data_IF_518505234246
#
_entry.id   IF_518505234246
#
_cell.length_a   1.000
_cell.length_b   1.000
_cell.length_c   1.000
_cell.angle_alpha   90.00
_cell.angle_beta   90.00
_cell.angle_gamma   90.00
#
_symmetry.space_group_name_H-M   'P 1'
#
loop_
_entity.id
_entity.type
_entity.pdbx_description
1 polymer ?
#
# COMPACT_ATOMS: atom_id res chain seq x y z
N UNK A 1 4.46 26.55 1.63
CA UNK A 1 2.91 25.71 1.33
C UNK A 1 3.24 24.71 2.71
N UNK A 2 1.65 24.43 3.00
CA UNK A 2 2.14 23.73 3.88
C UNK A 2 1.83 22.16 4.07
N UNK A 3 2.77 21.97 4.85
CA UNK A 3 3.21 20.15 4.59
C UNK A 3 1.69 19.40 4.53
N UNK A 4 1.75 18.85 3.51
CA UNK A 4 0.30 17.88 3.50
C UNK A 4 0.22 16.95 4.38
N UNK A 5 -1.05 16.85 4.94
CA UNK A 5 -1.68 15.96 6.10
C UNK A 5 -1.69 14.72 5.91
N UNK A 6 -1.08 13.78 6.78
CA UNK A 6 -1.12 12.47 6.96
C UNK A 6 -2.58 12.15 7.23
N UNK A 7 -2.78 10.81 6.80
CA UNK A 7 -4.49 10.18 7.09
C UNK A 7 -4.72 10.33 8.29
N UNK A 8 -5.88 11.19 8.72
CA UNK A 8 -6.62 11.16 10.31
C UNK A 8 -8.01 11.06 9.89
N UNK A 9 -9.18 11.47 11.55
CA UNK A 9 -10.28 11.67 11.33
C UNK A 9 -11.12 12.51 10.35
N UNK A 10 -10.32 13.38 10.00
CA UNK A 10 -10.91 14.30 9.06
C UNK A 10 -11.08 14.04 7.62
N UNK A 11 -9.61 13.31 7.81
CA UNK A 11 -9.88 12.67 6.13
C UNK A 11 -10.95 11.66 5.58
N UNK A 12 -10.81 11.13 6.70
CA UNK A 12 -12.52 10.32 6.86
C UNK A 12 -14.17 11.04 6.63
N UNK A 13 -14.07 11.90 7.60
CA UNK A 13 -14.99 13.19 7.58
C UNK A 13 -14.96 14.09 6.10
N UNK A 14 -13.92 13.91 5.88
CA UNK A 14 -14.03 14.76 4.39
C UNK A 14 -14.47 13.55 2.87
N UNK A 15 -14.21 11.90 3.69
CA UNK A 15 -14.68 11.00 2.81
C UNK A 15 -15.88 10.48 2.68
N UNK A 16 -16.54 10.88 3.87
CA UNK A 16 -18.02 10.52 4.28
C UNK A 16 -18.81 11.71 3.45
N UNK A 17 -18.68 12.69 3.63
CA UNK A 17 -18.98 14.02 3.26
C UNK A 17 -19.35 14.01 1.72
N UNK A 18 -18.10 14.20 0.86
CA UNK A 18 -18.06 14.06 -0.06
C UNK A 18 -18.77 12.81 -0.87
N UNK A 19 -18.57 11.39 -0.23
CA UNK A 19 -19.34 10.17 -0.60
C UNK A 19 -20.81 10.52 -0.43
N UNK A 20 -21.40 11.13 0.88
CA UNK A 20 -22.69 11.06 0.82
C UNK A 20 -23.61 12.10 -0.31
N UNK A 21 -22.58 13.06 -1.10
CA UNK A 21 -23.29 13.83 -2.36
C UNK A 21 -23.84 13.12 -3.50
N UNK A 22 -22.95 11.61 -3.75
CA UNK A 22 -23.42 10.89 -5.09
C UNK A 22 -23.51 9.32 -4.13
N UNK A 23 -23.80 9.25 -3.18
CA UNK A 23 -24.17 7.68 -2.55
C UNK A 23 -25.09 8.11 -1.43
N UNK A 24 -25.97 7.17 -1.42
CA UNK A 24 -27.00 6.80 -0.04
C UNK A 24 -26.41 6.62 0.72
N UNK A 25 -26.32 6.41 2.30
CA UNK A 25 -26.05 6.57 3.26
C UNK A 25 -25.62 4.85 3.27
N UNK A 26 -27.03 3.92 2.85
CA UNK A 26 -26.98 2.94 2.83
C UNK A 26 -25.82 1.91 1.95
N UNK A 27 -25.19 2.73 0.80
CA UNK A 27 -24.25 2.71 0.02
C UNK A 27 -23.03 2.79 1.12
N UNK A 28 -23.01 3.58 2.17
CA UNK A 28 -21.69 3.69 2.87
C UNK A 28 -21.73 3.52 4.42
N UNK A 29 -22.77 2.88 4.72
CA UNK A 29 -22.95 2.34 6.20
C UNK A 29 -24.04 0.98 6.01
N UNK A 30 -23.25 0.32 7.36
CA UNK A 30 -24.65 -0.52 7.71
C UNK A 30 -25.61 0.20 8.37
N UNK A 31 -26.68 -0.63 8.06
CA UNK A 31 -27.91 -0.15 8.38
C UNK A 31 -28.68 -0.99 9.82
N UNK A 32 -28.79 -0.58 10.73
CA UNK A 32 -29.42 -1.48 11.81
C UNK A 32 -30.99 -1.84 11.35
N UNK A 33 -31.39 -2.24 11.83
CA UNK A 33 -33.26 -2.64 12.37
C UNK A 33 -33.39 -1.43 12.76
N UNK A 34 -33.02 -0.75 13.73
CA UNK A 34 -33.48 0.49 14.39
C UNK A 34 -32.87 1.92 13.16
N UNK A 35 -32.56 1.09 12.03
CA UNK A 35 -32.33 2.58 10.74
C UNK A 35 -30.96 3.32 11.37
N UNK A 36 -30.37 2.74 12.54
CA UNK A 36 -28.95 3.35 12.63
C UNK A 36 -27.52 2.87 11.42
N UNK A 37 -27.12 4.26 11.14
CA UNK A 37 -26.12 3.90 10.26
C UNK A 37 -24.69 3.92 10.53
N UNK A 38 -23.97 3.05 10.42
CA UNK A 38 -22.60 2.37 11.23
C UNK A 38 -21.47 2.45 10.68
N UNK A 39 -20.72 2.77 10.32
CA UNK A 39 -19.48 2.70 9.67
C UNK A 39 -18.94 1.06 9.51
N UNK A 40 -19.11 0.71 10.81
CA UNK A 40 -18.43 -1.06 11.19
C UNK A 40 -19.95 -1.31 11.92
N UNK A 41 -19.65 -2.59 12.43
CA UNK A 41 -21.21 -3.00 13.17
C UNK A 41 -20.08 -2.64 14.85
N UNK A 42 -20.85 -2.34 16.09
CA UNK A 42 -19.74 -1.95 17.15
C UNK A 42 -19.76 -3.29 17.88
N UNK A 43 -18.85 -3.17 18.31
CA UNK A 43 -18.42 -4.30 18.78
C UNK A 43 -19.33 -5.46 19.95
N UNK A 44 -20.13 -4.96 20.05
CA UNK A 44 -21.28 -5.70 21.14
C UNK A 44 -22.54 -6.01 20.72
N UNK A 45 -22.45 -5.75 18.96
CA UNK A 45 -23.95 -5.72 18.26
C UNK A 45 -24.26 -7.30 18.20
N UNK A 46 -25.52 -7.23 18.56
CA UNK A 46 -25.83 -9.16 18.30
C UNK A 46 -26.94 -9.05 17.42
N UNK A 47 -27.51 -8.33 16.81
CA UNK A 47 -28.35 -8.43 15.75
C UNK A 47 -27.98 -9.05 14.69
N UNK A 48 -29.08 -8.86 14.22
CA UNK A 48 -28.71 -9.36 12.52
C UNK A 48 -28.12 -8.78 11.56
N UNK A 49 -26.82 -8.89 10.78
CA UNK A 49 -25.77 -8.08 9.81
C UNK A 49 -25.85 -8.39 8.69
N UNK A 50 -25.87 -7.26 7.90
CA UNK A 50 -25.64 -7.78 6.51
C UNK A 50 -24.03 -7.33 6.13
N UNK A 51 -23.96 -7.63 4.67
CA UNK A 51 -22.81 -7.30 4.18
C UNK A 51 -23.04 -6.17 3.33
N UNK A 52 -21.50 -4.93 3.37
CA UNK A 52 -21.36 -4.12 2.53
C UNK A 52 -20.56 -3.86 1.92
N UNK A 53 -20.38 -4.09 0.68
CA UNK A 53 -19.20 -4.16 -0.46
C UNK A 53 -19.26 -3.09 -1.50
N UNK A 54 -20.18 -2.17 -1.18
CA UNK A 54 -20.00 -0.95 -2.27
C UNK A 54 -19.73 0.32 -1.47
N UNK A 55 -19.00 0.54 -0.25
CA UNK A 55 -18.06 1.07 0.09
C UNK A 55 -16.67 0.79 -0.09
N UNK A 56 -16.38 -0.61 0.33
CA UNK A 56 -14.96 -0.88 -0.56
C UNK A 56 -14.33 -0.11 -1.74
N UNK A 57 -15.20 -0.08 -2.70
CA UNK A 57 -14.90 0.69 -4.05
C UNK A 57 -14.49 2.08 -3.61
N UNK A 58 -15.75 2.78 -3.03
CA UNK A 58 -15.45 4.07 -3.12
C UNK A 58 -14.66 4.71 -2.09
N UNK A 59 -14.38 3.64 -1.20
CA UNK A 59 -13.24 4.25 -0.52
C UNK A 59 -12.11 3.80 -0.91
N UNK A 60 -11.63 2.91 -1.71
CA UNK A 60 -10.55 2.46 -2.15
C UNK A 60 -10.13 3.84 -3.51
N UNK A 61 -11.34 3.81 -4.35
CA UNK A 61 -10.81 5.03 -5.07
C UNK A 61 -10.95 6.41 -4.34
N UNK A 62 -11.30 6.65 -3.17
CA UNK A 62 -11.10 7.84 -2.58
C UNK A 62 -9.51 7.82 -1.85
N UNK A 63 -9.19 6.80 -1.26
CA UNK A 63 -7.35 6.67 -0.92
C UNK A 63 -6.83 6.74 -2.27
N UNK A 64 -6.89 6.21 -3.26
CA UNK A 64 -6.02 6.61 -4.53
C UNK A 64 -5.77 7.75 -4.94
N UNK A 65 -6.87 8.40 -4.71
CA UNK A 65 -6.45 9.55 -4.86
C UNK A 65 -5.76 10.25 -3.94
N UNK A 66 -6.47 10.19 -2.80
CA UNK A 66 -5.84 10.78 -1.79
C UNK A 66 -4.36 10.27 -1.71
N UNK A 67 -4.06 9.15 -2.18
CA UNK A 67 -2.29 8.57 -1.79
C UNK A 67 -1.58 9.75 -3.03
N UNK A 68 -2.42 9.68 -4.10
CA UNK A 68 -2.19 10.47 -5.61
C UNK A 68 -1.28 11.95 -5.25
N UNK A 69 -2.27 12.40 -4.14
CA UNK A 69 -2.29 14.22 -4.03
C UNK A 69 -0.41 13.98 -2.53
N UNK A 70 -0.43 12.82 -2.02
CA UNK A 70 0.47 13.09 -1.04
C UNK A 70 1.70 12.84 -1.96
N UNK A 71 1.72 11.95 -2.88
CA UNK A 71 3.37 11.99 -3.54
C UNK A 71 3.32 13.08 -4.37
N UNK A 72 2.38 13.55 -5.19
CA UNK A 72 2.78 14.98 -5.65
C UNK A 72 3.82 15.52 -5.37
N UNK A 73 4.14 16.27 -4.23
CA UNK A 73 5.14 16.93 -4.10
C UNK A 73 6.61 16.25 -4.22
N UNK A 74 6.17 15.07 -3.69
CA UNK A 74 7.78 13.65 -3.82
C UNK A 74 8.17 14.12 -5.33
N UNK A 75 7.30 13.49 -6.04
CA UNK A 75 7.36 13.58 -7.85
C UNK A 75 8.00 15.00 -8.32
N UNK A 76 7.35 15.78 -7.83
CA UNK A 76 8.01 17.17 -8.33
C UNK A 76 9.37 17.12 -7.82
N UNK A 77 9.88 17.36 -6.72
CA UNK A 77 11.38 16.88 -6.54
C UNK A 77 11.99 16.27 -7.18
N UNK A 78 11.40 14.77 -7.47
CA UNK A 78 12.39 14.13 -8.58
C UNK A 78 12.31 14.12 -9.65
N UNK A 79 11.60 15.51 -9.89
CA UNK A 79 11.22 15.86 -11.60
C UNK A 79 10.72 14.99 -12.27
N UNK A 80 9.39 14.50 -11.61
CA UNK A 80 8.58 13.12 -12.10
C UNK A 80 7.20 13.24 -12.32
N UNK A 81 6.06 12.62 -12.01
CA UNK A 81 4.57 12.64 -12.09
C UNK A 81 4.18 11.34 -11.09
N UNK A 82 3.01 11.83 -10.12
CA UNK A 82 2.47 10.70 -9.87
C UNK A 82 1.42 10.82 -10.56
N UNK A 83 1.37 9.81 -10.97
CA UNK A 83 -0.06 8.72 -11.66
C UNK A 83 -0.59 8.05 -11.26
N UNK A 84 -2.13 8.02 -11.59
CA UNK A 84 -2.60 6.61 -10.84
C UNK A 84 -3.30 6.04 -12.17
N UNK A 85 -4.00 4.75 -11.87
CA UNK A 85 -4.06 3.96 -12.27
C UNK A 85 -3.07 3.27 -13.99
N UNK A 86 -2.06 3.31 -13.50
CA UNK A 86 -0.66 2.74 -14.20
C UNK A 86 -0.91 1.71 -15.04
N UNK A 87 -0.81 1.70 -16.16
CA UNK A 87 -0.55 0.33 -17.07
C UNK A 87 0.61 0.25 -18.12
N UNK A 88 1.09 -1.31 -17.33
CA UNK A 88 2.42 -1.25 -17.72
C UNK A 88 2.21 -2.95 -18.16
N UNK A 89 2.14 -3.23 -19.11
CA UNK A 89 1.81 -4.33 -19.92
C UNK A 89 3.17 -5.63 -19.49
N UNK A 90 4.68 -5.14 -19.87
CA UNK A 90 5.55 -5.75 -19.30
C UNK A 90 5.99 -5.79 -18.15
N UNK A 91 5.03 -5.12 -17.35
CA UNK A 91 5.00 -5.16 -15.93
C UNK A 91 3.86 -6.31 -15.00
N UNK A 92 2.92 -7.04 -16.58
CA UNK A 92 1.92 -7.43 -16.14
C UNK A 92 0.89 -6.33 -15.25
N UNK A 93 1.10 -5.18 -15.52
CA UNK A 93 0.28 -4.17 -14.76
C UNK A 93 -0.84 -3.64 -16.02
N UNK A 94 -2.14 -4.71 -16.03
CA UNK A 94 -2.80 -4.35 -17.72
C UNK A 94 -4.08 -3.21 -16.86
N UNK A 95 -4.85 -2.89 -18.00
CA UNK A 95 -5.92 -2.23 -17.73
C UNK A 95 -6.96 -2.66 -16.54
N UNK A 96 -7.37 -4.24 -16.86
CA UNK A 96 -8.19 -5.01 -15.68
C UNK A 96 -7.32 -5.21 -14.15
N UNK A 97 -6.04 -4.93 -14.10
CA UNK A 97 -5.00 -4.65 -12.74
C UNK A 97 -4.02 -3.58 -12.92
N UNK A 98 -4.23 -2.61 -13.28
CA UNK A 98 -3.58 -1.57 -13.17
C UNK A 98 -2.46 -1.25 -11.59
N UNK A 99 -1.64 -0.49 -11.89
CA UNK A 99 -0.83 -0.32 -10.32
C UNK A 99 -1.67 1.10 -9.83
N UNK A 100 -2.57 0.78 -8.31
CA UNK A 100 -2.92 2.32 -7.70
C UNK A 100 -2.83 3.04 -8.03
N UNK A 101 -1.17 3.65 -7.62
CA UNK A 101 -0.61 4.92 -7.97
C UNK A 101 1.30 4.57 -8.36
N UNK A 102 1.51 5.44 -8.79
CA UNK A 102 2.85 4.95 -9.44
C UNK A 102 4.17 6.77 -9.27
N UNK A 103 5.14 6.65 -9.08
CA UNK A 103 6.02 7.80 -9.64
C UNK A 103 6.11 7.49 -11.00
N UNK A 104 6.28 8.31 -11.86
CA UNK A 104 6.70 7.96 -12.92
C UNK A 104 7.02 9.19 -13.80
N UNK A 105 8.27 8.77 -14.81
CA UNK A 105 8.99 9.95 -15.78
C UNK A 105 7.79 10.75 -16.48
N UNK A 106 6.98 10.28 -16.88
CA UNK A 106 5.88 10.50 -17.44
C UNK A 106 4.66 10.93 -16.92
N UNK A 107 3.75 12.33 -17.53
CA UNK A 107 2.61 12.46 -16.95
C UNK A 107 1.88 11.18 -17.85
N UNK A 108 1.53 9.75 -17.82
CA UNK A 108 0.88 8.96 -18.83
C UNK A 108 0.06 7.86 -18.05
N UNK A 109 -0.56 7.24 -18.35
CA UNK A 109 -1.58 6.01 -17.35
C UNK A 109 -0.59 4.69 -18.28
N UNK A 110 -0.56 5.25 -19.57
CA UNK A 110 0.11 4.37 -20.44
C UNK A 110 1.89 4.59 -19.86
N UNK A 111 2.62 3.40 -19.35
CA UNK A 111 3.77 3.09 -18.98
C UNK A 111 4.59 2.22 -19.35
N UNK A 112 6.04 2.79 -19.86
CA UNK A 112 7.01 1.68 -20.24
C UNK A 112 7.66 1.39 -18.79
N UNK A 113 8.38 0.12 -18.30
CA UNK A 113 9.21 -0.30 -17.45
C UNK A 113 10.02 0.98 -17.03
N UNK A 114 10.72 1.69 -17.99
CA UNK A 114 11.91 2.81 -17.90
C UNK A 114 11.16 3.64 -17.45
N UNK A 115 10.44 4.31 -17.84
CA UNK A 115 9.48 5.32 -16.98
C UNK A 115 9.11 5.18 -15.82
N UNK A 116 8.90 3.97 -14.65
CA UNK A 116 8.15 3.53 -13.98
C UNK A 116 9.59 3.74 -12.81
N UNK A 117 9.79 5.25 -11.71
CA UNK A 117 10.46 5.10 -10.56
C UNK A 117 9.80 4.10 -9.13
N UNK A 118 8.54 3.90 -9.21
CA UNK A 118 8.23 3.83 -7.73
C UNK A 118 6.61 3.44 -8.39
N UNK A 119 6.27 2.10 -7.93
CA UNK A 119 5.04 1.21 -7.52
C UNK A 119 4.03 1.34 -6.04
N UNK A 120 3.43 2.47 -5.84
CA UNK A 120 2.40 2.24 -4.99
C UNK A 120 0.86 1.50 -5.04
N UNK A 121 0.92 0.17 -4.18
CA UNK A 121 -0.28 -0.56 -3.94
C UNK A 121 -0.95 0.35 -2.37
N UNK A 122 -2.52 0.52 -2.70
CA UNK A 122 -3.03 1.01 -1.37
C UNK A 122 -4.18 0.09 -0.96
N UNK A 123 -3.71 0.17 0.10
CA UNK A 123 -4.50 -0.73 1.13
C UNK A 123 -5.18 0.13 2.10
N UNK A 124 -5.21 1.22 1.64
CA UNK A 124 -6.26 2.35 2.76
C UNK A 124 -7.58 1.99 3.20
N UNK A 125 -8.32 1.99 4.47
CA UNK A 125 -9.82 1.69 4.42
C UNK A 125 -10.29 3.44 5.38
N UNK A 126 -11.38 2.84 5.50
CA UNK A 126 -11.98 3.40 6.92
C UNK A 126 -11.34 2.62 8.06
N UNK A 127 -10.97 3.42 9.04
CA UNK A 127 -10.43 3.02 10.44
C UNK A 127 -11.08 3.06 11.80
N UNK A 128 -11.85 4.11 11.52
CA UNK A 128 -12.67 4.40 12.97
C UNK A 128 -14.13 4.37 12.90
N UNK A 129 -14.86 3.89 13.47
CA UNK A 129 -16.26 3.58 13.42
C UNK A 129 -16.89 4.87 13.89
N UNK A 130 -18.09 5.24 12.83
CA UNK A 130 -18.76 6.35 12.72
C UNK A 130 -20.42 6.15 12.62
N UNK A 131 -20.76 7.01 13.88
CA UNK A 131 -22.54 7.08 13.46
C UNK A 131 -22.96 8.12 12.00
N UNK A 132 -23.59 7.86 11.29
CA UNK A 132 -24.33 8.96 10.49
C UNK A 132 -25.22 9.07 11.49
N UNK A 133 -25.69 10.50 12.09
CA UNK A 133 -26.28 11.18 12.86
C UNK A 133 -27.82 11.62 11.51
N UNK A 134 -28.89 11.51 11.64
CA UNK A 134 -29.66 12.52 10.54
C UNK A 134 -30.46 12.94 11.64
N UNK A 135 -30.56 14.23 11.33
CA UNK A 135 -31.54 14.80 12.52
C UNK A 135 -32.28 16.49 11.42
N UNK A 136 -33.30 16.10 10.89
CA UNK A 136 -33.94 16.58 10.05
C UNK A 136 -33.15 16.62 8.69
N UNK A 137 -33.02 18.01 8.48
CA UNK A 137 -32.16 18.19 6.97
C UNK A 137 -30.85 17.72 7.03
N UNK A 138 -30.22 18.11 8.86
CA UNK A 138 -28.10 17.72 8.98
C UNK A 138 -28.16 16.54 9.05
N UNK A 139 -27.03 16.30 8.18
CA UNK A 139 -26.31 14.98 8.59
C UNK A 139 -25.26 14.94 9.60
N UNK A 140 -24.99 14.55 10.43
CA UNK A 140 -23.52 14.74 11.46
C UNK A 140 -22.76 13.39 11.65
N UNK A 141 -21.49 13.56 11.50
CA UNK A 141 -20.75 12.34 11.94
C UNK A 141 -20.12 12.08 13.06
N UNK A 142 -20.57 11.50 13.87
CA UNK A 142 -20.18 10.89 15.23
C UNK A 142 -18.96 9.79 15.37
N UNK A 143 -17.98 10.22 15.56
CA UNK A 143 -17.08 9.26 15.94
C UNK A 143 -17.20 7.96 16.89
N UNK A 144 -17.49 7.05 17.30
CA UNK A 144 -17.87 6.38 18.22
C UNK A 144 -16.69 5.36 18.82
N UNK A 145 -15.31 5.33 18.20
CA UNK A 145 -14.14 5.21 18.50
C UNK A 145 -13.44 4.63 17.14
N UNK A 146 -12.08 3.86 17.96
CA UNK A 146 -11.04 3.25 16.71
C UNK A 146 -11.37 1.77 16.31
N UNK A 147 -10.21 1.64 15.66
CA UNK A 147 -10.68 -0.04 14.86
C UNK A 147 -10.81 -1.41 15.68
N UNK A 148 -10.54 -0.94 17.17
CA UNK A 148 -10.57 -2.06 18.36
C UNK A 148 -11.72 -2.08 19.00
N UNK A 149 -12.62 -0.96 18.59
CA UNK A 149 -14.14 -0.41 19.20
C UNK A 149 -15.34 -1.15 18.36
N UNK A 150 -14.84 -1.82 17.14
CA UNK A 150 -16.01 -2.31 16.09
C UNK A 150 -15.47 -4.24 15.70
N UNK A 151 -16.18 -4.09 14.83
CA UNK A 151 -15.72 -5.59 14.27
C UNK A 151 -15.40 -6.18 13.13
N UNK A 152 -15.15 -4.62 12.18
CA UNK A 152 -14.44 -4.70 11.38
C UNK A 152 -12.63 -4.87 11.39
N UNK A 153 -12.22 -5.66 10.25
CA UNK A 153 -10.46 -4.88 10.18
C UNK A 153 -10.43 -4.41 9.35
N UNK A 154 -10.08 -3.61 9.25
CA UNK A 154 -9.83 -2.03 8.54
C UNK A 154 -8.12 -2.59 7.88
N UNK A 155 -8.01 -2.24 6.41
CA UNK A 155 -6.91 -2.37 6.03
C UNK A 155 -5.98 -3.44 5.60
N UNK A 156 -4.70 -3.33 6.44
CA UNK A 156 -3.70 -4.27 6.82
C UNK A 156 -3.90 -5.02 7.82
N UNK A 157 -4.52 -4.83 8.59
CA UNK A 157 -5.46 -5.81 9.48
C UNK A 157 -6.31 -6.78 8.80
N UNK A 158 -6.88 -6.61 7.86
CA UNK A 158 -7.17 -7.59 6.63
C UNK A 158 -6.12 -8.98 6.40
N UNK A 159 -6.30 -9.98 6.17
CA UNK A 159 -5.60 -11.06 6.12
C UNK A 159 -5.37 -10.89 4.19
N UNK A 160 -6.74 -10.69 3.86
CA UNK A 160 -7.03 -11.11 1.97
C UNK A 160 -6.24 -9.77 1.78
N UNK A 161 -6.46 -8.64 2.52
CA UNK A 161 -5.88 -7.18 1.94
C UNK A 161 -4.51 -7.49 1.72
N UNK A 162 -3.74 -8.00 2.53
CA UNK A 162 -2.43 -8.44 2.49
C UNK A 162 -2.00 -9.44 1.25
N UNK A 163 -2.64 -10.58 1.40
CA UNK A 163 -2.44 -11.53 0.51
C UNK A 163 -2.47 -11.10 -0.81
N UNK A 164 -3.24 -9.84 -1.24
CA UNK A 164 -3.67 -9.34 -2.76
C UNK A 164 -2.60 -8.63 -2.91
N UNK A 165 -2.23 -8.06 -1.78
CA UNK A 165 -1.32 -6.92 -2.28
C UNK A 165 0.13 -7.75 -2.33
N UNK A 166 0.11 -8.57 -1.50
CA UNK A 166 1.20 -9.24 -1.95
C UNK A 166 1.58 -10.43 -3.42
N UNK A 167 0.38 -10.97 -3.43
CA UNK A 167 0.15 -11.94 -4.74
C UNK A 167 0.77 -10.61 -5.92
N UNK A 168 0.07 -9.05 -5.99
CA UNK A 168 0.42 -8.51 -7.35
C UNK A 168 1.55 -8.20 -7.07
N UNK A 169 2.18 -7.41 -6.19
CA UNK A 169 3.89 -7.56 -5.92
C UNK A 169 4.67 -8.76 -6.90
N UNK A 170 4.52 -10.29 -6.45
CA UNK A 170 4.96 -11.20 -6.65
C UNK A 170 5.12 -10.83 -8.44
N UNK A 171 3.57 -11.40 -8.98
CA UNK A 171 3.39 -11.04 -10.24
C UNK A 171 4.39 -9.85 -11.38
N UNK A 172 4.45 -8.87 -10.72
CA UNK A 172 5.09 -7.61 -10.88
C UNK A 172 6.58 -7.95 -10.95
N UNK A 173 7.04 -8.15 -9.82
CA UNK A 173 8.41 -8.98 -9.87
C UNK A 173 9.13 -10.30 -10.75
N UNK A 174 8.32 -11.11 -11.14
CA UNK A 174 8.50 -11.96 -12.27
C UNK A 174 8.13 -11.84 -13.49
N UNK A 175 7.88 -10.61 -13.75
CA UNK A 175 7.14 -10.30 -15.35
C UNK A 175 8.57 -10.01 -16.71
N UNK A 176 9.24 -9.16 -15.52
CA UNK A 176 9.97 -8.94 -16.39
C UNK A 176 11.61 -8.17 -15.44
N UNK A 177 12.84 -7.96 -16.41
CA UNK A 177 14.03 -7.67 -15.65
C UNK A 177 14.19 -6.57 -15.44
N UNK A 178 13.28 -5.36 -16.27
CA UNK A 178 13.15 -3.80 -15.41
C UNK A 178 12.24 -3.96 -14.58
N UNK A 179 11.60 -5.10 -13.88
CA UNK A 179 10.94 -4.71 -12.81
C UNK A 179 11.61 -4.77 -11.75
N UNK A 180 12.69 -5.34 -12.01
CA UNK A 180 13.72 -6.09 -10.83
C UNK A 180 14.29 -4.50 -10.17
N UNK A 181 14.22 -3.70 -10.66
CA UNK A 181 14.69 -1.90 -10.09
C UNK A 181 13.66 -1.42 -9.16
N UNK A 182 12.51 -1.64 -10.25
CA UNK A 182 10.97 -0.78 -9.38
C UNK A 182 10.62 -1.00 -8.09
N UNK A 183 11.27 0.05 -6.92
CA UNK A 183 10.65 -0.31 -5.36
C UNK A 183 9.13 -0.69 -5.62
N UNK A 184 8.53 -1.41 -4.50
CA UNK A 184 7.33 -1.32 -4.63
C UNK A 184 6.86 -1.37 -2.94
N UNK A 185 6.04 -0.23 -3.24
CA UNK A 185 5.61 -0.29 -1.89
C UNK A 185 4.08 -0.39 -1.83
N UNK A 186 3.83 -0.93 -0.32
CA UNK A 186 1.91 -1.25 0.17
C UNK A 186 2.03 -0.07 1.15
N UNK A 187 1.18 1.50 0.71
CA UNK A 187 0.55 2.35 1.36
C UNK A 187 -0.96 1.74 2.17
N UNK A 188 -1.04 2.12 3.88
CA UNK A 188 -2.05 1.71 4.35
C UNK A 188 -2.28 2.88 5.69
N UNK A 189 -3.04 2.28 6.17
CA UNK A 189 -3.58 3.57 7.31
C UNK A 189 -3.79 2.81 8.62
N UNK A 190 -3.37 1.71 8.72
CA UNK A 190 -3.70 0.35 10.31
C UNK A 190 -2.42 0.08 10.14
N UNK A 191 -1.85 -0.35 11.45
CA UNK A 191 -0.69 -1.31 11.31
C UNK A 191 -1.31 -2.57 10.86
N UNK A 192 -0.27 -3.33 10.91
CA UNK A 192 0.03 -5.17 10.35
C UNK A 192 0.01 -6.05 11.65
N UNK A 193 -0.76 -7.06 11.57
CA UNK A 193 -1.56 -7.84 12.47
C UNK A 193 0.16 -8.46 13.23
N UNK A 194 0.14 -8.59 14.73
CA UNK A 194 2.13 -9.41 15.16
C UNK A 194 2.14 -10.18 14.64
N UNK A 195 1.28 -11.77 14.18
CA UNK A 195 1.66 -12.37 13.21
C UNK A 195 1.62 -12.53 11.74
N UNK A 196 1.96 -11.35 11.41
CA UNK A 196 2.33 -10.58 10.00
C UNK A 196 4.15 -10.06 10.15
N UNK A 197 4.49 -9.90 11.05
CA UNK A 197 5.43 -9.27 11.36
C UNK A 197 7.43 -9.84 10.61
N UNK A 198 6.62 -10.91 11.23
CA UNK A 198 8.15 -11.51 10.50
C UNK A 198 7.81 -11.68 8.75
N UNK A 199 6.52 -12.10 8.13
CA UNK A 199 6.22 -12.07 6.64
C UNK A 199 6.59 -10.13 6.32
N UNK A 200 6.09 -9.38 7.11
CA UNK A 200 6.16 -8.19 5.76
C UNK A 200 8.15 -7.94 6.25
N UNK A 201 8.64 -8.42 7.26
CA UNK A 201 10.15 -8.36 7.33
C UNK A 201 10.77 -9.02 6.26
N UNK A 202 9.97 -10.60 6.33
CA UNK A 202 11.22 -11.34 4.93
C UNK A 202 10.44 -10.73 3.70
N UNK A 203 9.48 -10.62 3.29
CA UNK A 203 8.97 -9.54 1.95
C UNK A 203 9.80 -8.30 1.77
N UNK A 204 9.92 -7.63 2.68
CA UNK A 204 11.46 -6.84 2.43
C UNK A 204 12.83 -7.34 2.16
N UNK A 205 12.99 -8.21 3.14
CA UNK A 205 14.75 -8.60 3.23
C UNK A 205 14.94 -9.71 1.61
N UNK A 206 13.77 -10.36 1.35
CA UNK A 206 14.05 -10.92 0.41
C UNK A 206 13.87 -9.79 -1.78
N UNK A 207 13.61 -8.95 -0.95
CA UNK A 207 13.29 -7.58 -2.40
C UNK A 207 11.74 -7.54 -2.40
N UNK A 208 10.69 -8.28 -2.13
CA UNK A 208 9.57 -8.73 -2.83
C UNK A 208 8.71 -7.11 -2.94
N UNK A 209 9.18 -6.62 -1.91
CA UNK A 209 8.32 -5.28 -1.26
C UNK A 209 9.31 -4.57 -0.54
N UNK A 210 9.39 -3.51 -1.17
CA UNK A 210 10.24 -2.77 -0.19
C UNK A 210 9.90 -2.18 1.29
N UNK A 211 8.20 -1.82 1.61
CA UNK A 211 7.55 -1.61 2.64
C UNK A 211 6.30 -1.78 2.83
N UNK A 212 5.70 -2.16 4.24
CA UNK A 212 4.37 -1.96 4.16
C UNK A 212 4.21 -0.67 5.20
N UNK A 213 3.97 0.63 4.94
CA UNK A 213 3.98 1.80 4.91
C UNK A 213 2.47 2.47 5.55
N UNK A 214 2.10 2.40 6.78
CA UNK A 214 1.29 3.13 7.34
C UNK A 214 1.15 4.79 7.59
N UNK A 215 0.14 5.43 6.81
CA UNK A 215 0.69 6.90 6.64
C UNK A 215 -0.84 7.37 7.63
N UNK A 216 -0.91 7.21 8.73
CA UNK A 216 -1.72 7.22 9.68
C UNK A 216 -0.92 7.34 11.25
N UNK A 217 -0.60 8.47 11.64
CA UNK A 217 -0.22 8.77 12.59
C UNK A 217 -0.63 7.92 14.31
N UNK A 218 -2.09 8.06 14.04
CA UNK A 218 -2.81 7.91 15.66
C UNK A 218 -4.11 7.17 14.96
N UNK A 219 -4.00 5.72 14.80
CA UNK A 219 -5.03 5.00 14.10
C UNK A 219 -5.90 4.81 15.52
N UNK A 220 -5.38 4.51 16.93
CA UNK A 220 -5.87 4.29 17.96
C UNK A 220 -6.00 5.37 18.77
N UNK A 221 -7.57 5.64 19.27
CA UNK A 221 -7.64 6.49 20.43
C UNK A 221 -6.73 6.04 21.49
N UNK A 222 -6.69 7.31 22.41
CA UNK A 222 -6.01 7.45 23.45
C UNK A 222 -4.84 6.53 24.24
N UNK A 223 -3.79 6.80 22.79
CA UNK A 223 -2.64 6.32 22.91
C UNK A 223 -2.28 4.83 23.04
N UNK A 224 -3.45 4.53 22.31
CA UNK A 224 -3.22 2.88 22.83
C UNK A 224 -1.59 2.00 22.28
N UNK A 225 -1.49 1.06 22.34
CA UNK A 225 -0.54 0.35 21.38
C UNK A 225 -0.27 0.13 19.94
N UNK A 226 0.43 0.94 19.25
CA UNK A 226 0.20 0.65 17.92
C UNK A 226 1.98 1.10 17.80
N UNK A 227 2.51 -0.17 16.52
CA UNK A 227 3.77 -0.32 15.78
C UNK A 227 4.21 1.05 16.01
N UNK A 228 5.18 1.95 15.82
CA UNK A 228 5.81 2.49 14.91
C UNK A 228 6.32 1.54 13.89
N UNK A 229 7.29 0.60 14.32
CA UNK A 229 8.09 -0.47 12.75
C UNK A 229 8.18 -1.76 13.74
N UNK A 230 7.96 -2.99 12.38
CA UNK A 230 8.71 -3.86 13.23
C UNK A 230 10.57 -3.94 12.90
N UNK A 231 10.94 -5.58 13.24
CA UNK A 231 12.42 -5.18 14.04
C UNK A 231 13.57 -5.07 12.54
N UNK A 232 12.63 -5.73 11.83
CA UNK A 232 13.13 -5.65 9.93
C UNK A 232 13.00 -4.32 9.54
N UNK A 233 11.82 -3.96 9.84
CA UNK A 233 11.48 -2.72 9.29
C UNK A 233 10.53 -2.68 7.87
N UNK A 234 10.12 -3.64 7.44
CA UNK A 234 9.24 -4.61 7.01
C UNK A 234 7.72 -3.72 6.95
N UNK A 235 7.91 -3.51 8.03
CA UNK A 235 6.25 -2.08 8.77
C UNK A 235 6.70 -0.80 9.05
N UNK A 236 6.20 0.13 8.56
CA UNK A 236 6.65 1.50 9.49
C UNK A 236 5.55 2.43 9.56
N UNK A 237 5.32 2.75 10.57
CA UNK A 237 4.28 3.80 10.15
C UNK A 237 5.11 5.33 10.20
N UNK A 238 4.48 6.01 9.92
CA UNK A 238 5.34 7.61 9.77
C UNK A 238 4.08 8.36 10.24
N UNK A 239 4.78 9.21 11.39
CA UNK A 239 4.21 10.26 12.02
C UNK A 239 4.01 11.96 11.52
N UNK A 240 5.08 12.25 10.62
CA UNK A 240 4.34 13.55 10.08
C UNK A 240 5.23 12.97 7.90
N UNK A 241 4.68 14.01 7.79
CA UNK A 241 4.83 13.91 6.10
C UNK A 241 6.42 13.96 5.67
N UNK A 242 7.06 14.65 6.64
CA UNK A 242 8.61 14.87 6.52
C UNK A 242 9.62 13.64 6.69
N UNK A 243 9.17 12.44 7.48
CA UNK A 243 9.05 11.52 8.12
C UNK A 243 9.42 10.23 6.77
N UNK A 244 7.76 10.48 6.09
CA UNK A 244 7.53 9.78 4.97
C UNK A 244 8.08 10.00 4.11
N UNK A 245 8.42 12.03 3.59
CA UNK A 245 9.17 12.09 2.01
C UNK A 245 10.73 11.81 2.44
N UNK A 246 11.28 11.88 3.32
CA UNK A 246 12.85 11.30 3.68
C UNK A 246 13.33 10.18 3.41
N UNK A 247 12.05 8.93 3.91
CA UNK A 247 12.07 7.98 4.23
C UNK A 247 12.04 7.16 2.64
N UNK A 248 11.10 7.97 1.85
CA UNK A 248 10.54 7.14 0.13
C UNK A 248 11.95 8.26 -0.46
N UNK A 249 12.30 9.63 -0.12
CA UNK A 249 13.55 9.87 -1.42
C UNK A 249 14.74 9.12 -0.80
N UNK A 250 15.12 8.15 0.58
CA UNK A 250 16.17 7.70 0.74
C UNK A 250 15.68 6.23 -0.19
N UNK A 251 15.08 5.55 0.31
CA UNK A 251 14.69 4.35 -0.31
C UNK A 251 14.83 4.53 -2.19
N UNK A 252 14.17 5.74 -2.89
CA UNK A 252 14.49 5.85 -4.32
C UNK A 252 16.12 6.70 -4.75
N UNK A 253 16.66 6.60 -3.93
CA UNK A 253 18.16 6.99 -4.08
C UNK A 253 19.04 5.62 -4.17
N UNK A 254 18.67 4.43 -3.44
CA UNK A 254 19.51 3.02 -3.73
C UNK A 254 18.74 2.81 -4.78
N UNK A 255 20.48 2.20 -5.47
CA UNK A 255 20.51 1.27 -6.47
C UNK A 255 20.88 -0.26 -6.17
N UNK A 256 19.09 -0.34 -5.97
CA UNK A 256 18.53 -1.88 -5.34
C UNK A 256 18.26 -3.15 -6.65
N UNK A 257 18.48 -4.49 -6.88
CA UNK A 257 17.97 -4.99 -8.02
C UNK A 257 17.74 -6.02 -7.10
N UNK A 258 16.38 -6.61 -7.75
CA UNK A 258 15.62 -7.64 -7.16
C UNK A 258 16.35 -8.92 -7.72
N UNK A 259 16.54 -10.01 -7.33
CA UNK A 259 16.81 -11.17 -8.06
C UNK A 259 16.35 -12.48 -7.55
N UNK A 260 15.46 -13.54 -8.04
CA UNK A 260 15.29 -14.60 -7.47
C UNK A 260 15.37 -16.19 -8.55
N UNK A 261 15.62 -16.92 -7.76
CA UNK A 261 15.31 -18.28 -8.65
C UNK A 261 15.75 -19.47 -7.64
N UNK A 262 14.95 -20.61 -8.32
CA UNK A 262 15.42 -21.94 -7.14
C UNK A 262 16.84 -22.75 -8.11
N UNK A 263 17.41 -23.04 -7.65
CA UNK A 263 19.32 -23.98 -7.99
C UNK A 263 19.41 -24.62 -7.06
N UNK A 264 19.98 -25.74 -7.39
CA UNK A 264 20.60 -26.66 -6.76
C UNK A 264 21.82 -25.84 -5.93
N UNK A 265 22.80 -26.03 -4.75
CA UNK A 265 23.24 -25.46 -3.92
C UNK A 265 25.11 -26.07 -5.29
N UNK A 266 25.09 -26.64 -5.85
CA UNK A 266 26.19 -26.99 -6.60
C UNK A 266 25.72 -26.00 -7.95
N UNK A 267 24.84 -25.71 -8.30
CA UNK A 267 24.86 -24.52 -9.84
C UNK A 267 24.78 -23.66 -9.18
N UNK A 268 24.34 -23.04 -7.65
CA UNK A 268 24.88 -21.81 -7.20
C UNK A 268 26.19 -21.38 -7.19
N UNK A 269 27.02 -22.33 -6.41
CA UNK A 269 28.46 -22.37 -6.40
C UNK A 269 29.16 -22.56 -7.47
N UNK A 270 28.66 -22.80 -8.97
CA UNK A 270 28.91 -23.04 -10.09
C UNK A 270 28.97 -21.37 -10.74
N UNK A 271 27.87 -20.61 -10.43
CA UNK A 271 27.53 -19.54 -10.89
C UNK A 271 28.42 -18.71 -9.95
N UNK A 272 28.25 -18.19 -9.09
CA UNK A 272 29.18 -17.51 -8.31
C UNK A 272 30.87 -18.11 -8.36
N UNK A 273 31.03 -19.22 -8.63
CA UNK A 273 32.45 -19.12 -9.75
C UNK A 273 32.35 -18.96 -10.94
N UNK A 274 32.08 -18.81 -11.91
CA UNK A 274 31.72 -18.29 -12.91
C UNK A 274 31.59 -16.82 -12.93
N UNK A 275 30.86 -15.69 -12.30
CA UNK A 275 30.60 -14.42 -12.06
C UNK A 275 31.78 -14.03 -11.42
N UNK A 276 32.67 -14.66 -10.33
CA UNK A 276 33.30 -13.84 -9.77
C UNK A 276 34.59 -14.28 -10.44
N UNK A 277 35.09 -13.99 -11.31
CA UNK A 277 36.06 -13.88 -13.14
C UNK A 277 35.88 -12.41 -13.63
N UNK A 278 35.13 -12.06 -12.95
CA UNK A 278 34.94 -10.91 -13.58
C UNK A 278 35.54 -9.77 -13.20
N UNK A 279 35.61 -8.43 -13.77
CA UNK A 279 36.64 -7.81 -13.30
C UNK A 279 36.28 -6.98 -11.71
N UNK A 280 35.31 -6.41 -11.89
CA UNK A 280 34.39 -5.55 -11.02
C UNK A 280 33.10 -5.95 -10.20
N UNK A 281 33.05 -5.58 -9.53
CA UNK A 281 31.66 -6.13 -8.17
C UNK A 281 30.58 -6.04 -9.00
N UNK A 282 29.97 -4.83 -9.92
CA UNK A 282 29.25 -4.42 -10.29
C UNK A 282 29.34 -5.81 -11.76
N UNK A 283 30.56 -5.92 -12.48
CA UNK A 283 30.21 -6.93 -13.91
C UNK A 283 29.81 -8.07 -13.07
N UNK A 284 30.75 -8.82 -11.93
CA UNK A 284 30.33 -10.23 -10.87
C UNK A 284 28.85 -10.24 -11.08
N UNK A 285 28.30 -9.19 -10.34
CA UNK A 285 26.64 -9.45 -10.03
C UNK A 285 25.63 -9.19 -11.49
N UNK A 286 26.25 -8.27 -12.33
CA UNK A 286 25.31 -8.79 -13.13
C UNK A 286 25.60 -9.67 -14.56
N UNK A 287 27.22 -10.35 -14.34
CA UNK A 287 27.24 -11.89 -14.22
C UNK A 287 26.41 -12.89 -13.90
N UNK A 288 26.65 -12.94 -12.55
CA UNK A 288 26.10 -14.06 -11.68
C UNK A 288 24.01 -13.55 -12.09
N UNK A 289 23.22 -12.42 -12.18
CA UNK A 289 22.40 -12.29 -12.35
C UNK A 289 21.90 -13.41 -13.82
N UNK A 290 22.12 -12.68 -14.71
CA UNK A 290 22.21 -13.57 -16.18
C UNK A 290 22.29 -14.95 -16.19
N UNK A 291 23.28 -15.67 -15.26
CA UNK A 291 23.29 -17.08 -14.79
C UNK A 291 22.48 -17.94 -14.30
N UNK A 292 21.61 -17.15 -13.11
CA UNK A 292 20.44 -16.83 -12.79
C UNK A 292 19.41 -17.32 -13.52
N UNK A 293 19.25 -16.71 -14.39
CA UNK A 293 18.17 -16.44 -15.63
C UNK A 293 17.96 -17.04 -16.82
N UNK A 294 19.18 -17.48 -17.26
CA UNK A 294 19.60 -17.87 -18.66
C UNK A 294 19.45 -19.29 -18.03
N UNK A 295 18.90 -20.59 -17.09
CA UNK A 295 19.86 -21.52 -16.78
C UNK A 295 20.80 -22.13 -17.05
N UNK A 296 22.03 -21.46 -16.95
CA UNK A 296 23.70 -21.83 -17.43
C UNK A 296 23.87 -22.40 -19.16
N UNK A 297 22.60 -21.26 -19.88
CA UNK A 297 22.81 -21.25 -21.56
C UNK A 297 23.85 -20.16 -21.92
#
# INVERSE_FOLDING_TARGET
MASPNLWSKESEIDFFTKSLEVASPENLFYTTKDKKYYAYWPKNYKGTKTTLQSRNAIIGAYTEKWSLEILKDIAKELKAHAVRNVICEDLELTSGSPADVAICKTDSIIQKPEDIIAIFEVKMSVVWNWELQQTGSKQNLKCLGDYKTHQGNPGLLRSDSMLKAIGKCISVRISSLESAKIPIIILGNTPVKKSYYSKVDNLKNYGLIQGFWSLNPNPLDNNGENIKSTKGKGFQRFDTYAEFKERLIALLKEDMMFFAGMKSKNELGKFIHVADKEDTYEKKAEKFLTLMRDNGK
#
